data_IF_004506743074
#
_entry.id   IF_004506743074
#
_cell.length_a   1.000
_cell.length_b   1.000
_cell.length_c   1.000
_cell.angle_alpha   90.00
_cell.angle_beta   90.00
_cell.angle_gamma   90.00
#
_symmetry.space_group_name_H-M   'P 1'
#
loop_
_entity.id
_entity.type
_entity.pdbx_description
1 polymer ?
#
# COMPACT_ATOMS: atom_id res chain seq x y z
N UNK A 1 -40.71 -32.25 69.95
CA UNK A 1 -40.89 -32.06 68.44
C UNK A 1 -40.47 -30.89 67.81
N UNK A 2 -39.13 -30.87 67.62
CA UNK A 2 -38.93 -29.43 67.41
C UNK A 2 -38.60 -29.97 65.73
N UNK A 3 -39.36 -29.49 64.55
CA UNK A 3 -39.13 -29.49 63.13
C UNK A 3 -38.47 -28.46 62.58
N UNK A 4 -37.23 -28.90 61.99
CA UNK A 4 -35.79 -28.79 61.38
C UNK A 4 -36.33 -28.01 60.07
N UNK A 5 -35.94 -26.23 60.33
CA UNK A 5 -36.31 -25.16 59.67
C UNK A 5 -34.69 -25.58 58.39
N UNK A 6 -34.93 -26.31 57.90
CA UNK A 6 -33.41 -26.08 56.60
C UNK A 6 -33.54 -24.60 56.32
N UNK A 7 -32.31 -24.00 56.65
CA UNK A 7 -31.86 -22.67 56.03
C UNK A 7 -31.86 -22.63 54.26
N UNK A 8 -33.18 -21.78 53.93
CA UNK A 8 -33.28 -21.89 52.34
C UNK A 8 -32.57 -20.58 51.81
N UNK A 9 -31.19 -20.11 52.33
CA UNK A 9 -30.40 -19.05 52.17
C UNK A 9 -28.79 -19.69 51.39
N UNK A 10 -28.73 -20.71 52.25
CA UNK A 10 -27.45 -21.51 51.50
C UNK A 10 -27.81 -22.45 50.15
N UNK A 11 -28.79 -22.96 50.06
CA UNK A 11 -28.88 -23.55 48.73
C UNK A 11 -29.13 -22.42 47.17
N UNK A 12 -29.64 -21.76 47.32
CA UNK A 12 -29.20 -20.19 46.62
C UNK A 12 -27.76 -19.76 46.24
N UNK A 13 -27.39 -19.91 47.51
CA UNK A 13 -25.82 -19.24 47.41
C UNK A 13 -24.75 -20.45 46.56
N UNK A 14 -25.70 -21.54 46.49
CA UNK A 14 -24.55 -22.82 46.42
C UNK A 14 -24.94 -22.88 44.82
N UNK A 15 -26.24 -22.45 44.13
CA UNK A 15 -26.75 -22.38 43.08
C UNK A 15 -26.31 -21.27 42.48
N UNK A 16 -26.02 -20.05 43.15
CA UNK A 16 -25.40 -18.62 42.71
C UNK A 16 -23.84 -19.00 42.55
N UNK A 17 -23.15 -19.56 43.19
CA UNK A 17 -21.65 -19.65 42.74
C UNK A 17 -21.93 -20.89 41.53
N UNK A 18 -22.12 -22.18 41.77
CA UNK A 18 -22.47 -22.88 40.78
C UNK A 18 -22.54 -22.61 38.83
N UNK A 19 -23.74 -21.30 39.22
CA UNK A 19 -24.19 -20.68 37.91
C UNK A 19 -22.83 -19.69 37.78
N UNK A 20 -22.45 -19.05 38.76
CA UNK A 20 -21.17 -18.04 38.17
C UNK A 20 -19.88 -18.85 37.20
N UNK A 21 -19.61 -19.82 38.24
CA UNK A 21 -18.66 -20.74 37.92
C UNK A 21 -18.92 -21.46 35.97
N UNK A 22 -19.67 -21.84 35.97
CA UNK A 22 -20.23 -22.52 34.69
C UNK A 22 -20.47 -20.85 33.38
N UNK A 23 -21.17 -19.82 33.98
CA UNK A 23 -21.17 -18.70 32.76
C UNK A 23 -19.13 -18.45 32.93
N UNK A 24 -18.86 -18.55 33.91
CA UNK A 24 -17.28 -17.86 33.76
C UNK A 24 -16.15 -18.89 32.77
N UNK A 25 -16.46 -20.25 33.37
CA UNK A 25 -16.01 -20.90 31.70
C UNK A 25 -16.13 -21.11 30.81
N UNK A 26 -17.51 -20.81 30.35
CA UNK A 26 -17.85 -21.16 29.04
C UNK A 26 -17.66 -19.72 28.42
N UNK A 27 -17.71 -18.39 28.95
CA UNK A 27 -17.50 -17.45 28.54
C UNK A 27 -15.87 -17.09 27.97
N UNK A 28 -15.30 -17.28 28.85
CA UNK A 28 -13.35 -17.59 28.74
C UNK A 28 -13.59 -19.02 27.29
N UNK A 29 -14.30 -19.94 27.37
CA UNK A 29 -13.78 -20.95 26.59
C UNK A 29 -14.23 -20.08 24.96
N UNK A 30 -15.43 -19.56 24.84
CA UNK A 30 -16.25 -18.63 23.90
C UNK A 30 -14.96 -17.64 23.31
N UNK A 31 -14.59 -16.70 24.14
CA UNK A 31 -13.87 -16.06 23.88
C UNK A 31 -12.30 -16.51 23.42
N UNK A 32 -11.92 -17.65 23.69
CA UNK A 32 -10.72 -18.47 23.23
C UNK A 32 -11.10 -19.23 21.84
N UNK A 33 -12.32 -19.45 21.36
CA UNK A 33 -12.85 -20.05 20.28
C UNK A 33 -12.56 -19.39 19.60
N UNK A 34 -13.35 -18.14 19.69
CA UNK A 34 -13.38 -17.03 18.55
C UNK A 34 -11.85 -16.23 18.40
N UNK A 35 -11.23 -15.83 19.48
CA UNK A 35 -9.71 -15.55 19.01
C UNK A 35 -9.10 -16.63 18.16
N UNK A 36 -9.03 -18.50 18.23
CA UNK A 36 -8.29 -18.76 17.64
C UNK A 36 -9.14 -18.78 16.14
N UNK A 37 -10.52 -18.49 16.10
CA UNK A 37 -10.77 -18.57 14.80
C UNK A 37 -10.17 -17.05 14.25
N UNK A 38 -10.41 -15.94 14.31
CA UNK A 38 -9.99 -14.73 14.25
C UNK A 38 -8.47 -14.75 13.78
N UNK A 39 -8.01 -15.19 15.18
CA UNK A 39 -6.37 -15.82 14.54
C UNK A 39 -6.17 -16.42 12.95
N UNK A 40 -6.90 -17.51 13.16
CA UNK A 40 -6.45 -18.56 11.59
C UNK A 40 -7.09 -17.91 10.71
N UNK A 41 -8.06 -16.95 10.44
CA UNK A 41 -8.68 -15.98 9.74
C UNK A 41 -7.51 -14.70 9.73
N UNK A 42 -6.74 -14.19 10.75
CA UNK A 42 -5.99 -13.24 10.28
C UNK A 42 -4.90 -13.97 9.99
N UNK A 43 -4.16 -14.82 10.37
CA UNK A 43 -3.35 -16.24 9.85
C UNK A 43 -3.18 -16.16 8.19
N UNK A 44 -4.50 -16.65 7.73
CA UNK A 44 -4.86 -16.55 6.16
C UNK A 44 -4.68 -15.20 5.58
N UNK A 45 -5.55 -14.87 6.02
CA UNK A 45 -5.89 -12.87 5.86
C UNK A 45 -4.35 -12.42 5.35
N UNK A 46 -3.38 -12.56 6.71
CA UNK A 46 -1.92 -12.35 6.39
C UNK A 46 -1.17 -12.99 5.58
N UNK A 47 -1.40 -14.17 5.56
CA UNK A 47 -0.70 -15.52 4.53
C UNK A 47 -1.13 -14.57 2.88
N UNK A 48 -2.42 -13.98 2.48
CA UNK A 48 -2.63 -13.86 1.27
C UNK A 48 -2.34 -12.40 1.09
N UNK A 49 -1.93 -11.39 2.16
CA UNK A 49 -1.60 -10.02 2.07
C UNK A 49 -0.69 -10.70 2.04
N UNK A 50 0.35 -11.39 2.93
CA UNK A 50 1.95 -11.00 2.32
C UNK A 50 2.09 -11.90 1.05
N UNK A 51 1.22 -12.52 0.21
CA UNK A 51 1.29 -13.21 -1.27
C UNK A 51 1.23 -11.84 -1.99
N UNK A 52 0.14 -10.73 -1.87
CA UNK A 52 -0.23 -10.15 -1.96
C UNK A 52 1.05 -8.82 -2.06
N UNK A 53 1.33 -8.36 -1.11
CA UNK A 53 2.65 -7.47 -0.83
C UNK A 53 3.83 -8.13 -1.53
N UNK A 54 4.34 -9.36 -2.00
CA UNK A 54 5.42 -9.68 -2.56
C UNK A 54 5.23 -9.80 -4.14
N UNK A 55 3.68 -9.82 -4.64
CA UNK A 55 3.77 -8.97 -5.73
C UNK A 55 3.56 -8.10 -5.85
N UNK A 56 3.01 -6.82 -4.65
CA UNK A 56 3.87 -5.48 -4.86
C UNK A 56 5.00 -5.14 -5.21
N UNK A 57 5.57 -5.68 -4.36
CA UNK A 57 7.27 -5.89 -3.74
C UNK A 57 8.06 -6.09 -5.23
N UNK A 58 7.55 -6.79 -5.87
CA UNK A 58 8.13 -7.65 -7.32
C UNK A 58 7.59 -6.73 -8.75
N UNK A 59 6.28 -6.02 -8.23
CA UNK A 59 5.90 -4.97 -9.23
C UNK A 59 6.53 -3.59 -9.08
N UNK A 60 7.00 -3.49 -8.11
CA UNK A 60 8.15 -2.15 -7.82
C UNK A 60 9.89 -2.24 -8.13
N UNK A 61 10.05 -3.50 -7.75
CA UNK A 61 11.47 -3.80 -8.08
C UNK A 61 12.09 -4.56 -9.88
N UNK A 62 10.50 -4.96 -10.59
CA UNK A 62 10.52 -4.93 -11.79
C UNK A 62 10.67 -2.84 -12.12
N UNK A 63 9.58 -2.15 -11.70
CA UNK A 63 10.02 -1.14 -12.04
C UNK A 63 10.49 -0.07 -12.06
N UNK A 64 11.33 -0.20 -10.78
CA UNK A 64 13.05 0.54 -11.20
C UNK A 64 13.77 0.17 -11.78
N UNK A 65 14.33 -1.26 -11.81
CA UNK A 65 15.11 -1.82 -12.88
C UNK A 65 15.13 -1.84 -14.50
N UNK A 66 13.62 -1.97 -14.55
CA UNK A 66 13.52 -1.33 -16.24
C UNK A 66 13.92 -0.13 -15.90
N UNK A 67 12.70 0.76 -15.24
CA UNK A 67 13.39 2.54 -15.48
C UNK A 67 15.13 2.79 -15.38
N UNK A 68 15.75 2.00 -14.59
CA UNK A 68 16.88 2.31 -14.41
C UNK A 68 18.10 1.61 -15.93
N UNK A 69 17.72 0.52 -16.30
CA UNK A 69 18.14 -0.14 -17.39
C UNK A 69 18.15 -0.12 -18.84
N UNK A 70 17.08 0.75 -19.21
CA UNK A 70 16.74 1.65 -19.85
C UNK A 70 17.73 2.79 -19.93
N UNK A 71 18.84 2.70 -21.20
CA UNK A 71 19.78 3.73 -21.65
C UNK A 71 19.33 4.76 -22.20
N UNK A 72 18.03 4.86 -22.56
CA UNK A 72 16.85 6.22 -23.00
C UNK A 72 16.90 6.77 -21.76
N UNK A 73 17.11 8.26 -22.29
CA UNK A 73 16.57 9.33 -21.72
C UNK A 73 15.07 9.43 -21.27
N UNK A 74 14.57 9.67 -20.13
CA UNK A 74 13.11 9.44 -19.50
C UNK A 74 12.83 10.94 -18.93
N UNK A 75 11.86 11.41 -19.12
CA UNK A 75 11.72 13.17 -19.02
C UNK A 75 10.02 13.32 -18.56
N UNK A 76 9.53 13.83 -17.32
CA UNK A 76 8.29 13.45 -17.16
C UNK A 76 8.24 15.35 -16.96
N UNK A 77 6.44 16.13 -17.55
CA UNK A 77 6.69 17.15 -16.70
C UNK A 77 4.94 17.29 -16.98
N UNK A 78 4.36 18.35 -16.59
CA UNK A 78 2.85 18.48 -15.68
C UNK A 78 2.20 18.98 -17.09
N UNK A 79 0.86 18.31 -16.93
CA UNK A 79 0.18 18.60 -18.23
C UNK A 79 -0.94 20.21 -18.17
N UNK A 80 -0.33 20.64 -16.80
CA UNK A 80 -0.98 22.22 -16.07
C UNK A 80 -0.39 23.23 -16.43
N UNK A 81 0.88 23.05 -15.82
CA UNK A 81 2.35 24.24 -15.93
C UNK A 81 3.15 24.01 -17.21
N UNK A 82 3.11 22.84 -18.11
CA UNK A 82 3.75 22.02 -18.82
C UNK A 82 5.38 22.53 -18.21
N UNK A 83 5.99 22.24 -16.96
CA UNK A 83 7.00 21.97 -16.10
C UNK A 83 7.53 20.77 -16.17
N UNK A 84 8.86 20.94 -16.36
CA UNK A 84 9.47 19.30 -16.33
C UNK A 84 9.60 18.82 -14.76
N UNK A 85 9.01 17.76 -14.65
CA UNK A 85 9.25 17.45 -12.94
C UNK A 85 10.30 15.81 -12.60
N UNK A 86 10.69 14.92 -13.66
CA UNK A 86 11.34 14.47 -13.64
C UNK A 86 12.41 14.38 -14.67
N UNK A 87 13.54 14.31 -14.56
CA UNK A 87 14.70 14.29 -15.77
C UNK A 87 15.70 12.73 -15.10
N UNK A 88 16.03 12.10 -15.87
CA UNK A 88 16.63 10.68 -15.11
C UNK A 88 18.10 11.02 -15.92
N UNK A 89 19.51 10.09 -15.02
CA UNK A 89 20.62 10.65 -15.46
C UNK A 89 21.06 10.11 -16.96
N UNK A 90 20.19 9.37 -17.41
CA UNK A 90 20.24 9.21 -19.02
C UNK A 90 19.92 10.33 -20.12
N UNK A 91 18.81 11.18 -19.76
CA UNK A 91 18.13 11.97 -20.34
C UNK A 91 19.35 13.01 -20.06
N UNK A 92 20.22 12.99 -19.12
CA UNK A 92 21.25 14.31 -19.35
C UNK A 92 22.02 13.79 -19.70
N UNK A 93 22.75 12.80 -20.08
CA UNK A 93 23.65 12.23 -21.03
C UNK A 93 23.33 11.98 -22.42
N UNK A 94 22.32 12.06 -22.90
CA UNK A 94 21.95 12.09 -24.09
C UNK A 94 21.78 13.48 -24.20
N UNK A 95 21.02 14.46 -23.83
CA UNK A 95 20.67 15.89 -24.07
C UNK A 95 21.88 16.58 -23.94
N UNK A 96 22.93 16.19 -22.87
CA UNK A 96 24.06 17.39 -22.42
C UNK A 96 23.79 18.24 -21.37
N UNK A 97 22.02 18.06 -21.10
CA UNK A 97 21.61 19.08 -20.37
C UNK A 97 22.00 18.62 -18.22
N UNK A 98 22.17 19.72 -17.54
CA UNK A 98 21.95 19.07 -16.28
C UNK A 98 21.03 19.05 -15.69
N UNK A 99 20.42 18.07 -15.21
CA UNK A 99 19.27 17.65 -14.78
C UNK A 99 18.75 18.98 -12.99
N UNK A 100 19.32 19.58 -12.55
CA UNK A 100 19.27 20.80 -11.70
C UNK A 100 19.09 21.87 -12.48
N UNK A 101 19.71 22.16 -13.81
CA UNK A 101 19.00 23.18 -15.14
C UNK A 101 17.38 22.99 -15.72
N UNK A 102 17.24 22.35 -15.74
CA UNK A 102 16.07 21.53 -16.61
C UNK A 102 14.79 21.57 -15.48
N UNK A 103 14.85 20.51 -14.77
CA UNK A 103 13.76 20.69 -13.64
C UNK A 103 13.26 22.15 -13.43
N UNK A 104 11.90 22.25 -13.20
CA UNK A 104 11.14 23.04 -13.00
C UNK A 104 10.80 24.17 -14.09
N UNK A 105 11.23 24.08 -15.41
CA UNK A 105 11.25 24.59 -16.72
C UNK A 105 11.00 24.06 -17.71
N UNK A 106 9.72 24.95 -18.65
CA UNK A 106 8.58 24.43 -19.57
C UNK A 106 9.43 23.34 -20.47
N UNK A 107 8.44 22.52 -20.73
CA UNK A 107 9.33 21.21 -21.16
C UNK A 107 9.43 22.06 -23.07
N UNK A 108 8.58 22.71 -23.36
CA UNK A 108 8.76 23.67 -25.08
C UNK A 108 10.04 24.41 -24.74
N UNK A 109 10.52 24.84 -23.91
CA UNK A 109 11.53 25.56 -23.63
C UNK A 109 13.00 24.66 -24.20
N UNK A 110 12.73 23.33 -23.73
CA UNK A 110 14.09 22.79 -23.87
C UNK A 110 14.01 21.27 -24.65
N UNK A 111 12.48 21.40 -24.99
CA UNK A 111 12.11 20.60 -25.96
C UNK A 111 11.04 20.86 -26.95
N UNK A 112 11.72 21.81 -27.74
CA UNK A 112 10.61 22.61 -28.56
C UNK A 112 9.98 21.94 -29.56
N UNK A 113 10.34 20.52 -30.37
CA UNK A 113 9.80 19.85 -31.03
C UNK A 113 8.61 19.09 -30.56
N UNK A 114 8.51 19.22 -29.04
CA UNK A 114 7.06 19.02 -28.40
C UNK A 114 5.70 19.03 -29.22
N UNK A 115 5.10 18.31 -29.42
CA UNK A 115 3.73 18.26 -29.68
C UNK A 115 2.81 18.87 -29.12
N UNK A 116 1.99 20.20 -29.14
CA UNK A 116 1.74 21.34 -28.22
C UNK A 116 -0.19 20.08 -27.83
N UNK A 117 -0.13 18.66 -27.64
CA UNK A 117 -1.53 18.56 -26.93
C UNK A 117 -2.98 18.08 -28.01
N UNK A 118 -2.81 17.81 -29.13
CA UNK A 118 -4.21 17.35 -29.82
C UNK A 118 -4.73 16.39 -29.40
N UNK A 119 -3.83 15.14 -29.11
CA UNK A 119 -3.60 13.73 -28.68
C UNK A 119 -2.68 13.09 -27.58
N UNK A 120 -2.74 13.02 -26.55
CA UNK A 120 -2.39 12.81 -25.31
C UNK A 120 -1.84 11.49 -24.89
N UNK A 121 -2.56 10.24 -26.12
CA UNK A 121 -1.93 9.06 -26.26
C UNK A 121 -1.04 8.64 -27.56
N UNK A 122 -1.10 9.87 -28.28
CA UNK A 122 -0.27 9.83 -29.51
C UNK A 122 0.55 9.74 -29.61
N UNK A 123 1.55 8.38 -29.77
CA UNK A 123 2.83 8.20 -29.91
C UNK A 123 3.57 8.97 -31.27
N UNK A 124 4.62 9.98 -30.66
CA UNK A 124 5.42 10.73 -31.77
C UNK A 124 6.73 10.56 -31.19
N UNK A 125 7.70 10.80 -32.81
CA UNK A 125 9.33 10.62 -32.69
C UNK A 125 9.84 11.86 -33.34
N UNK A 126 10.73 12.34 -32.97
CA UNK A 126 11.43 13.84 -33.08
C UNK A 126 12.75 13.54 -33.06
N UNK A 127 13.48 14.22 -33.80
CA UNK A 127 15.30 14.19 -33.71
C UNK A 127 15.29 15.48 -33.14
N UNK A 128 16.05 14.89 -32.04
CA UNK A 128 16.47 16.68 -30.61
C UNK A 128 18.38 16.71 -31.15
N UNK A 129 18.05 18.19 -31.48
CA UNK A 129 19.20 19.02 -31.89
C UNK A 129 19.13 19.74 -30.56
N UNK A 130 20.24 19.75 -29.50
CA UNK A 130 20.69 21.06 -28.88
C UNK A 130 20.46 22.22 -29.24
N UNK A 131 19.61 22.91 -28.88
CA UNK A 131 20.17 24.89 -29.26
C UNK A 131 21.37 25.00 -29.08
N UNK A 132 22.41 25.62 -30.06
CA UNK A 132 23.23 26.15 -29.29
C UNK A 132 23.15 27.34 -28.80
#
# INVERSE_FOLDING_TARGET
MQAERASPGADSALLAVFLSGVTNVSAVFLVALLAGYLSEQLRDAGRRLKVASRDLESARAINERIIQSIQSGLVAYTLEEDDIIFFNPAAARITGFDAAAVLYTPVHAVFQKLPAGEDPLARWEADFTRPD
#
